data_IF_460247054308
#
_entry.id   IF_460247054308
#
_cell.length_a   1.000
_cell.length_b   1.000
_cell.length_c   1.000
_cell.angle_alpha   90.00
_cell.angle_beta   90.00
_cell.angle_gamma   90.00
#
_symmetry.space_group_name_H-M   'P 1'
#
loop_
_entity.id
_entity.type
_entity.pdbx_description
1 polymer ?
2 non-polymer ?
3 non-polymer ?
4 non-polymer ?
5 water ?
#
# COMPACT_ATOMS: atom_id res chain seq x y z
N UNK A 1 17.29 6.15 -22.10
CA UNK A 1 18.43 7.02 -21.71
C UNK A 1 18.26 7.61 -20.33
N UNK A 2 19.24 8.39 -19.90
CA UNK A 2 19.24 8.99 -18.56
C UNK A 2 19.22 10.53 -18.68
N UNK A 3 18.69 11.05 -19.77
CA UNK A 3 18.70 12.47 -19.95
C UNK A 3 17.70 13.22 -19.07
N UNK A 4 17.89 14.53 -18.97
CA UNK A 4 16.92 15.44 -18.33
C UNK A 4 15.57 15.32 -19.03
N UNK A 5 15.61 15.07 -20.34
CA UNK A 5 14.39 14.95 -21.14
C UNK A 5 13.58 13.73 -20.69
N UNK A 6 14.28 12.63 -20.49
CA UNK A 6 13.64 11.39 -20.03
C UNK A 6 13.10 11.60 -18.61
N UNK A 7 13.91 12.23 -17.75
CA UNK A 7 13.47 12.54 -16.38
C UNK A 7 12.17 13.31 -16.38
N UNK A 8 12.11 14.41 -17.13
CA UNK A 8 10.89 15.23 -17.22
C UNK A 8 9.71 14.44 -17.76
N UNK A 9 9.95 13.66 -18.80
CA UNK A 9 8.91 12.86 -19.40
C UNK A 9 8.34 11.81 -18.47
N UNK A 10 9.18 11.32 -17.57
CA UNK A 10 8.74 10.22 -16.70
C UNK A 10 7.78 10.76 -15.64
N UNK A 11 8.06 11.96 -15.14
CA UNK A 11 7.15 12.61 -14.19
C UNK A 11 5.86 13.07 -14.86
N UNK A 12 5.95 13.59 -16.08
CA UNK A 12 4.76 13.83 -16.87
C UNK A 12 3.91 12.55 -17.01
N UNK A 13 4.56 11.41 -17.22
CA UNK A 13 3.85 10.16 -17.38
C UNK A 13 3.07 9.82 -16.10
N UNK A 14 3.72 10.00 -14.97
CA UNK A 14 3.09 9.78 -13.68
C UNK A 14 1.80 10.61 -13.54
N UNK A 15 1.87 11.89 -13.91
CA UNK A 15 0.70 12.74 -13.77
C UNK A 15 -0.42 12.38 -14.76
N UNK A 16 -0.04 11.91 -15.93
CA UNK A 16 -1.01 11.42 -16.92
C UNK A 16 -1.73 10.16 -16.37
N UNK A 17 -0.99 9.29 -15.66
CA UNK A 17 -1.58 8.10 -15.06
C UNK A 17 -2.55 8.45 -13.92
N UNK A 18 -2.20 9.42 -13.07
CA UNK A 18 -3.12 9.92 -12.04
C UNK A 18 -4.39 10.44 -12.72
N UNK A 19 -4.20 11.18 -13.81
CA UNK A 19 -5.30 11.70 -14.63
C UNK A 19 -6.23 10.62 -15.11
N UNK A 20 -5.66 9.58 -15.74
CA UNK A 20 -6.43 8.39 -16.13
C UNK A 20 -7.17 7.80 -14.91
N UNK A 21 -6.52 7.75 -13.77
CA UNK A 21 -7.14 7.24 -12.57
C UNK A 21 -8.40 7.99 -12.17
N UNK A 22 -8.47 9.30 -12.40
CA UNK A 22 -9.69 10.01 -12.01
C UNK A 22 -10.82 9.74 -12.99
N UNK A 23 -10.46 9.46 -14.23
CA UNK A 23 -11.45 9.30 -15.30
C UNK A 23 -11.92 7.86 -15.58
N UNK A 24 -11.06 6.87 -15.34
CA UNK A 24 -11.30 5.51 -15.78
C UNK A 24 -11.41 4.59 -14.55
N UNK A 25 -12.63 4.12 -14.26
CA UNK A 25 -12.86 3.22 -13.13
C UNK A 25 -12.05 1.94 -13.11
N UNK A 26 -11.58 1.50 -14.27
CA UNK A 26 -10.87 0.22 -14.37
C UNK A 26 -9.35 0.39 -14.29
N UNK A 27 -8.87 1.63 -14.21
CA UNK A 27 -7.44 1.91 -14.24
C UNK A 27 -6.90 1.74 -12.81
N UNK A 28 -5.72 1.14 -12.63
CA UNK A 28 -5.20 1.03 -11.26
C UNK A 28 -5.11 2.33 -10.48
N UNK A 29 -4.85 3.45 -11.15
CA UNK A 29 -4.73 4.75 -10.42
C UNK A 29 -6.05 5.29 -9.89
N UNK A 30 -7.17 4.66 -10.29
CA UNK A 30 -8.46 4.94 -9.69
C UNK A 30 -8.45 4.62 -8.19
N UNK A 31 -7.64 3.60 -7.82
CA UNK A 31 -7.65 3.02 -6.48
C UNK A 31 -6.24 2.94 -5.85
N UNK A 32 -5.64 4.06 -5.58
CA UNK A 32 -4.33 4.02 -4.93
C UNK A 32 -4.45 3.58 -3.48
N UNK A 33 -3.30 3.28 -2.88
CA UNK A 33 -3.22 2.81 -1.48
C UNK A 33 -2.64 4.00 -0.69
N UNK A 34 -3.32 4.38 0.41
CA UNK A 34 -2.83 5.43 1.29
C UNK A 34 -2.32 4.81 2.60
N UNK A 35 -1.09 5.15 2.98
CA UNK A 35 -0.47 4.74 4.26
C UNK A 35 -0.53 5.92 5.26
N UNK A 36 -0.86 5.54 6.49
CA UNK A 36 -0.81 6.44 7.63
C UNK A 36 -0.01 5.79 8.75
N UNK A 37 0.32 6.60 9.76
CA UNK A 37 0.81 6.08 11.05
C UNK A 37 -0.44 5.84 11.92
N UNK A 38 -0.68 4.56 12.26
CA UNK A 38 -1.81 4.22 13.11
C UNK A 38 -1.50 4.23 14.59
N UNK A 39 -2.37 3.55 15.34
CA UNK A 39 -2.25 3.46 16.78
C UNK A 39 -1.10 2.58 17.26
N UNK A 40 -0.77 1.58 16.45
CA UNK A 40 0.28 0.63 16.77
C UNK A 40 0.94 0.17 15.48
N UNK A 41 1.68 1.07 14.86
CA UNK A 41 2.39 0.75 13.62
C UNK A 41 1.69 1.37 12.43
N UNK A 42 2.27 1.11 11.26
CA UNK A 42 1.73 1.65 10.06
C UNK A 42 0.40 0.99 9.67
N UNK A 43 -0.35 1.72 8.85
CA UNK A 43 -1.62 1.24 8.35
C UNK A 43 -1.75 1.68 6.87
N UNK A 44 -2.45 0.86 6.11
CA UNK A 44 -2.76 1.30 4.78
C UNK A 44 -4.11 0.74 4.30
N UNK A 45 -4.65 1.42 3.32
CA UNK A 45 -5.91 1.03 2.68
C UNK A 45 -6.11 1.73 1.32
N UNK A 46 -7.01 1.13 0.54
CA UNK A 46 -7.41 1.61 -0.76
C UNK A 46 -8.39 2.78 -0.61
N UNK A 47 -8.20 3.84 -1.39
CA UNK A 47 -9.19 4.85 -1.55
C UNK A 47 -9.45 5.07 -3.04
N UNK A 48 -10.56 5.76 -3.31
CA UNK A 48 -10.89 6.21 -4.67
C UNK A 48 -10.31 7.59 -4.94
N UNK A 49 -9.48 7.70 -5.98
CA UNK A 49 -8.98 8.99 -6.42
C UNK A 49 -10.07 9.81 -7.08
N UNK A 50 -10.41 10.94 -6.46
CA UNK A 50 -11.47 11.89 -6.92
C UNK A 50 -10.97 13.03 -7.78
N UNK A 51 -9.75 13.52 -7.54
CA UNK A 51 -9.18 14.56 -8.32
C UNK A 51 -7.68 14.57 -8.16
N UNK A 52 -7.03 15.13 -9.17
CA UNK A 52 -5.56 15.28 -9.16
C UNK A 52 -5.13 16.56 -9.86
N UNK A 53 -4.17 17.29 -9.27
CA UNK A 53 -3.74 18.56 -9.86
C UNK A 53 -2.24 18.54 -9.97
N UNK A 54 -1.74 18.38 -11.20
CA UNK A 54 -0.30 18.45 -11.45
C UNK A 54 0.22 19.83 -10.99
N UNK A 55 -0.49 20.90 -11.31
CA UNK A 55 0.01 22.23 -11.01
C UNK A 55 0.16 22.52 -9.52
N UNK A 56 -0.80 22.05 -8.72
CA UNK A 56 -0.70 22.19 -7.26
C UNK A 56 0.00 21.00 -6.57
N UNK A 57 0.38 20.00 -7.34
CA UNK A 57 0.84 18.71 -6.82
C UNK A 57 -0.03 18.18 -5.68
N UNK A 58 -1.32 18.01 -5.99
CA UNK A 58 -2.25 17.42 -5.02
C UNK A 58 -3.04 16.26 -5.61
N UNK A 59 -3.38 15.33 -4.70
CA UNK A 59 -4.36 14.28 -4.94
C UNK A 59 -5.48 14.41 -3.91
N UNK A 60 -6.71 14.14 -4.31
CA UNK A 60 -7.89 14.35 -3.45
C UNK A 60 -8.67 13.05 -3.36
N UNK A 61 -9.04 12.72 -2.13
CA UNK A 61 -9.87 11.56 -1.80
C UNK A 61 -11.04 12.06 -0.95
N UNK A 62 -12.16 11.34 -0.94
CA UNK A 62 -13.29 11.63 -0.08
C UNK A 62 -13.43 10.55 0.95
N UNK A 63 -13.74 10.91 2.18
CA UNK A 63 -13.79 9.91 3.24
C UNK A 63 -14.78 10.32 4.36
N UNK A 64 -15.02 9.45 5.28
CA UNK A 64 -15.94 9.63 6.39
C UNK A 64 -15.12 10.21 7.51
N UNK A 65 -15.55 11.38 8.00
CA UNK A 65 -14.88 12.06 9.15
C UNK A 65 -14.70 11.19 10.40
N UNK A 66 -15.59 10.22 10.55
CA UNK A 66 -15.60 9.33 11.69
C UNK A 66 -14.69 8.14 11.54
N UNK A 67 -14.06 7.99 10.37
CA UNK A 67 -13.24 6.83 10.14
C UNK A 67 -11.89 6.93 10.86
N UNK A 68 -11.29 5.81 11.19
CA UNK A 68 -9.98 5.83 11.81
C UNK A 68 -8.87 6.51 11.03
N UNK A 69 -8.89 6.44 9.70
CA UNK A 69 -7.81 7.11 8.92
C UNK A 69 -7.74 8.62 9.24
N UNK A 70 -8.89 9.24 9.49
CA UNK A 70 -8.98 10.67 9.77
C UNK A 70 -8.32 10.97 11.13
N UNK A 71 -8.61 10.11 12.09
CA UNK A 71 -7.99 10.16 13.42
C UNK A 71 -6.52 10.00 13.34
N UNK A 72 -6.06 9.09 12.48
CA UNK A 72 -4.60 8.92 12.22
C UNK A 72 -3.96 10.23 11.78
N UNK A 73 -4.59 10.89 10.79
CA UNK A 73 -4.10 12.07 10.14
C UNK A 73 -4.17 13.23 11.11
N UNK A 74 -5.17 13.23 12.00
CA UNK A 74 -5.24 14.25 13.09
C UNK A 74 -3.97 14.22 13.96
N UNK A 75 -3.49 13.02 14.28
CA UNK A 75 -2.29 12.85 15.15
C UNK A 75 -0.97 12.99 14.39
N UNK A 76 -0.95 12.57 13.13
CA UNK A 76 0.22 12.67 12.27
C UNK A 76 -0.23 12.84 10.82
N UNK A 77 -0.03 14.05 10.28
CA UNK A 77 -0.47 14.43 8.92
C UNK A 77 0.38 13.81 7.77
N UNK A 78 1.51 13.21 8.13
CA UNK A 78 2.39 12.59 7.15
C UNK A 78 1.82 11.28 6.64
N UNK A 79 1.64 11.22 5.31
CA UNK A 79 1.09 10.03 4.68
C UNK A 79 1.89 9.68 3.47
N UNK A 80 1.68 8.46 2.95
CA UNK A 80 2.35 8.05 1.70
C UNK A 80 1.29 7.41 0.81
N UNK A 81 1.47 7.56 -0.51
CA UNK A 81 0.49 7.09 -1.49
C UNK A 81 1.20 6.20 -2.50
N UNK A 82 0.59 5.07 -2.86
CA UNK A 82 1.25 4.07 -3.73
C UNK A 82 0.30 3.59 -4.84
N UNK A 83 0.85 3.41 -6.03
CA UNK A 83 0.15 2.73 -7.10
C UNK A 83 1.15 1.83 -7.84
N UNK A 84 0.73 0.60 -8.12
CA UNK A 84 1.40 -0.28 -9.03
C UNK A 84 0.57 -0.40 -10.30
N UNK A 85 1.20 -0.04 -11.40
CA UNK A 85 0.54 0.03 -12.71
C UNK A 85 1.29 -0.90 -13.68
N UNK A 86 0.99 -2.19 -13.62
CA UNK A 86 1.75 -3.19 -14.39
C UNK A 86 1.77 -2.94 -15.90
N UNK A 87 0.67 -2.47 -16.46
CA UNK A 87 0.60 -2.26 -17.90
C UNK A 87 1.52 -1.14 -18.36
N UNK A 88 1.84 -0.20 -17.49
CA UNK A 88 2.77 0.88 -17.76
C UNK A 88 4.16 0.59 -17.21
N UNK A 89 4.34 -0.58 -16.61
CA UNK A 89 5.55 -0.94 -15.86
C UNK A 89 6.00 0.18 -14.93
N UNK A 90 5.06 0.73 -14.17
CA UNK A 90 5.36 1.83 -13.29
C UNK A 90 4.92 1.51 -11.88
N UNK A 91 5.80 1.72 -10.90
CA UNK A 91 5.39 1.88 -9.52
C UNK A 91 5.59 3.35 -9.13
N UNK A 92 4.57 3.93 -8.49
CA UNK A 92 4.66 5.27 -7.98
C UNK A 92 4.52 5.27 -6.45
N UNK A 93 5.50 5.86 -5.76
CA UNK A 93 5.48 6.14 -4.28
C UNK A 93 5.61 7.60 -4.00
N UNK A 94 4.64 8.16 -3.28
CA UNK A 94 4.58 9.58 -3.04
C UNK A 94 4.49 9.86 -1.56
N UNK A 95 5.30 10.82 -1.09
CA UNK A 95 5.24 11.37 0.25
C UNK A 95 4.35 12.61 0.21
N UNK A 96 3.48 12.75 1.19
CA UNK A 96 2.59 13.87 1.25
C UNK A 96 2.24 14.31 2.69
N UNK A 97 1.72 15.53 2.78
CA UNK A 97 0.98 15.98 3.96
C UNK A 97 -0.52 15.96 3.58
N UNK A 98 -1.32 15.32 4.42
CA UNK A 98 -2.77 15.24 4.23
C UNK A 98 -3.49 16.36 5.01
N UNK A 99 -4.38 17.07 4.33
CA UNK A 99 -5.23 18.04 5.00
C UNK A 99 -6.65 17.46 4.95
N UNK A 100 -7.36 17.58 6.05
CA UNK A 100 -8.76 17.18 6.17
C UNK A 100 -9.66 18.45 6.07
N UNK A 101 -10.51 18.52 5.05
CA UNK A 101 -11.37 19.64 4.82
C UNK A 101 -12.84 19.19 4.75
N UNK A 102 -13.78 20.11 5.06
CA UNK A 102 -15.21 19.78 4.93
C UNK A 102 -15.53 19.41 3.47
N UNK A 103 -16.39 18.42 3.23
CA UNK A 103 -16.90 18.23 1.86
C UNK A 103 -17.84 19.34 1.40
N UNK A 104 -18.02 19.45 0.08
CA UNK A 104 -18.98 20.34 -0.52
C UNK A 104 -20.39 19.83 -0.31
N UNK A 105 -21.20 20.57 0.48
CA UNK A 105 -22.53 20.06 0.75
C UNK A 105 -23.44 19.97 -0.49
N UNK A 106 -23.10 20.69 -1.56
CA UNK A 106 -23.91 20.64 -2.79
C UNK A 106 -23.64 19.38 -3.59
N UNK A 107 -22.40 18.92 -3.54
CA UNK A 107 -22.05 17.62 -4.05
C UNK A 107 -22.68 16.51 -3.23
N UNK A 108 -22.63 16.62 -1.90
CA UNK A 108 -23.28 15.61 -1.06
C UNK A 108 -24.77 15.49 -1.39
N UNK A 109 -25.44 16.63 -1.62
CA UNK A 109 -26.87 16.69 -2.01
C UNK A 109 -27.14 15.97 -3.33
N UNK A 110 -26.11 15.93 -4.20
CA UNK A 110 -26.21 15.33 -5.53
C UNK A 110 -25.79 13.86 -5.62
N UNK A 111 -25.25 13.28 -4.55
CA UNK A 111 -24.89 11.86 -4.55
C UNK A 111 -26.08 10.93 -4.41
N UNK A 112 -26.03 9.77 -5.08
CA UNK A 112 -27.00 8.68 -4.83
C UNK A 112 -27.04 8.29 -3.38
N UNK A 113 -28.09 7.60 -2.92
CA UNK A 113 -28.18 7.20 -1.49
C UNK A 113 -27.19 6.10 -1.17
N UNK A 114 -26.82 5.29 -2.16
CA UNK A 114 -25.79 4.28 -1.97
C UNK A 114 -24.44 4.96 -1.66
N UNK A 115 -24.18 6.08 -2.34
CA UNK A 115 -22.93 6.80 -2.12
C UNK A 115 -23.02 7.58 -0.84
N UNK A 116 -24.18 8.15 -0.58
CA UNK A 116 -24.38 8.97 0.62
C UNK A 116 -24.10 8.12 1.87
N UNK A 117 -24.44 6.83 1.80
CA UNK A 117 -24.27 5.89 2.93
C UNK A 117 -22.82 5.60 3.34
N UNK A 118 -21.87 5.81 2.43
CA UNK A 118 -20.43 5.83 2.77
C UNK A 118 -20.08 6.87 3.87
N UNK A 119 -21.00 7.80 4.14
CA UNK A 119 -20.77 8.93 5.08
C UNK A 119 -21.92 9.00 6.12
N UNK A 120 -22.63 7.89 6.25
CA UNK A 120 -23.72 7.75 7.24
C UNK A 120 -23.57 6.42 8.00
N UNK A 121 -24.46 6.13 8.94
CA UNK A 121 -24.48 4.82 9.58
C UNK A 121 -23.46 4.69 10.69
N UNK A 122 -23.09 3.46 11.03
CA UNK A 122 -22.13 3.37 12.11
C UNK A 122 -20.75 3.90 11.79
N UNK A 123 -19.95 4.05 12.84
CA UNK A 123 -18.53 4.39 12.66
C UNK A 123 -17.82 3.21 11.97
N UNK A 124 -17.11 3.47 10.85
CA UNK A 124 -16.46 2.38 10.16
C UNK A 124 -15.51 1.61 11.12
N UNK A 125 -15.48 0.30 11.02
CA UNK A 125 -14.68 -0.49 11.93
C UNK A 125 -15.34 -0.95 13.19
N UNK A 126 -16.53 -0.46 13.50
CA UNK A 126 -17.21 -0.80 14.74
C UNK A 126 -17.76 -2.21 14.69
N UNK A 127 -17.52 -3.02 15.72
CA UNK A 127 -18.13 -4.34 15.74
C UNK A 127 -19.66 -4.29 15.63
N UNK A 128 -20.22 -5.20 14.84
CA UNK A 128 -21.68 -5.29 14.65
C UNK A 128 -22.31 -6.06 15.80
N UNK A 129 -23.59 -5.71 16.13
CA UNK A 129 -24.40 -4.66 15.53
C UNK A 129 -23.94 -3.32 16.06
N UNK A 130 -23.95 -2.32 15.21
CA UNK A 130 -23.36 -1.02 15.52
C UNK A 130 -24.40 0.06 15.40
N UNK A 131 -24.44 0.91 16.40
CA UNK A 131 -25.33 2.06 16.43
C UNK A 131 -24.90 3.07 15.37
N UNK A 132 -25.87 3.61 14.61
CA UNK A 132 -25.64 4.74 13.73
C UNK A 132 -25.04 5.93 14.46
N UNK A 133 -24.03 6.51 13.86
CA UNK A 133 -23.37 7.65 14.46
C UNK A 133 -24.03 8.93 13.95
N UNK A 134 -24.33 9.85 14.86
CA UNK A 134 -25.05 11.08 14.52
C UNK A 134 -24.17 12.33 14.28
N UNK A 135 -22.86 12.17 14.09
CA UNK A 135 -22.01 13.34 13.85
C UNK A 135 -22.49 14.07 12.59
N UNK A 136 -22.70 15.40 12.68
CA UNK A 136 -22.94 16.15 11.48
C UNK A 136 -21.73 16.25 10.56
N UNK A 137 -22.02 16.38 9.29
CA UNK A 137 -21.02 16.73 8.29
C UNK A 137 -19.84 15.75 8.16
N UNK A 138 -20.18 14.46 8.06
CA UNK A 138 -19.20 13.40 7.92
C UNK A 138 -18.54 13.33 6.54
N UNK A 139 -19.19 13.84 5.48
CA UNK A 139 -18.58 13.92 4.13
C UNK A 139 -17.38 14.87 4.20
N UNK A 140 -16.19 14.31 4.00
CA UNK A 140 -14.90 14.96 4.23
C UNK A 140 -13.97 14.84 3.00
N UNK A 141 -13.11 15.84 2.80
CA UNK A 141 -12.10 15.82 1.71
C UNK A 141 -10.76 15.54 2.34
N UNK A 142 -10.03 14.60 1.76
CA UNK A 142 -8.70 14.35 2.19
C UNK A 142 -7.76 14.85 1.03
N UNK A 143 -7.08 15.98 1.24
CA UNK A 143 -6.22 16.59 0.20
C UNK A 143 -4.76 16.28 0.50
N UNK A 144 -4.07 15.59 -0.40
CA UNK A 144 -2.68 15.14 -0.16
C UNK A 144 -1.80 16.11 -0.95
N UNK A 145 -1.06 16.93 -0.22
CA UNK A 145 -0.06 17.79 -0.79
C UNK A 145 1.27 17.07 -0.94
N UNK A 146 1.57 16.65 -2.16
CA UNK A 146 2.74 15.84 -2.40
C UNK A 146 4.02 16.66 -2.29
N UNK A 147 5.01 16.07 -1.62
CA UNK A 147 6.34 16.63 -1.46
C UNK A 147 7.43 15.87 -2.18
N UNK A 148 7.25 14.56 -2.41
CA UNK A 148 8.23 13.77 -3.14
C UNK A 148 7.53 12.65 -3.90
N UNK A 149 8.02 12.37 -5.10
CA UNK A 149 7.51 11.24 -5.89
C UNK A 149 8.73 10.39 -6.29
N UNK A 150 8.66 9.10 -5.99
CA UNK A 150 9.71 8.10 -6.27
C UNK A 150 9.09 7.16 -7.30
N UNK A 151 9.62 7.19 -8.51
CA UNK A 151 9.09 6.41 -9.60
C UNK A 151 10.03 5.32 -10.01
N UNK A 152 9.52 4.10 -10.06
CA UNK A 152 10.29 2.99 -10.58
C UNK A 152 9.67 2.59 -11.90
N UNK A 153 10.48 2.58 -12.94
CA UNK A 153 10.06 2.21 -14.28
C UNK A 153 10.64 0.83 -14.57
N UNK A 154 9.80 -0.18 -14.69
CA UNK A 154 10.32 -1.56 -14.72
C UNK A 154 10.63 -1.97 -16.16
N UNK A 155 11.37 -1.09 -16.83
CA UNK A 155 12.00 -1.38 -18.11
C UNK A 155 13.00 -2.52 -17.94
N UNK A 156 13.66 -2.95 -19.03
CA UNK A 156 14.83 -3.84 -18.91
C UNK A 156 16.12 -3.07 -19.27
N UNK A 157 16.93 -2.70 -18.26
CA UNK A 157 16.75 -2.92 -16.85
C UNK A 157 15.88 -1.77 -16.24
N UNK A 158 15.61 -1.88 -14.95
CA UNK A 158 14.84 -0.87 -14.30
C UNK A 158 15.56 0.46 -14.31
N UNK A 159 14.80 1.55 -14.33
CA UNK A 159 15.33 2.87 -13.96
C UNK A 159 14.41 3.50 -12.91
N UNK A 160 14.97 4.37 -12.09
CA UNK A 160 14.26 4.91 -10.96
C UNK A 160 14.65 6.33 -10.72
N UNK A 161 13.65 7.16 -10.47
CA UNK A 161 13.88 8.60 -10.29
C UNK A 161 13.12 9.12 -9.10
N UNK A 162 13.65 10.16 -8.47
CA UNK A 162 13.03 10.80 -7.32
C UNK A 162 12.92 12.28 -7.62
N UNK A 163 11.72 12.82 -7.45
CA UNK A 163 11.36 14.22 -7.72
C UNK A 163 10.83 14.81 -6.42
N UNK A 164 11.16 16.08 -6.18
CA UNK A 164 10.92 16.75 -4.89
C UNK A 164 10.38 18.16 -5.15
N UNK A 165 9.31 18.52 -4.40
CA UNK A 165 8.73 19.86 -4.41
C UNK A 165 9.77 20.90 -3.94
N UNK A 166 9.67 22.16 -4.43
CA UNK A 166 8.65 22.75 -5.28
C UNK A 166 8.95 22.75 -6.76
N UNK A 167 10.19 22.40 -7.13
CA UNK A 167 10.69 22.47 -8.50
C UNK A 167 10.48 21.16 -9.30
N UNK A 168 10.48 20.03 -8.60
CA UNK A 168 10.26 18.72 -9.24
C UNK A 168 11.21 18.34 -10.40
N UNK A 169 12.47 18.74 -10.32
CA UNK A 169 13.41 18.51 -11.41
C UNK A 169 13.83 17.04 -11.66
N UNK A 170 14.07 16.33 -10.57
CA UNK A 170 14.40 14.92 -10.58
C UNK A 170 15.88 14.61 -10.46
N UNK A 171 16.18 13.45 -9.86
CA UNK A 171 17.48 12.79 -9.96
C UNK A 171 17.29 11.30 -10.18
N UNK A 172 18.26 10.69 -10.87
CA UNK A 172 18.28 9.27 -11.07
C UNK A 172 18.89 8.62 -9.84
N UNK A 173 18.29 7.51 -9.40
CA UNK A 173 18.78 6.80 -8.23
C UNK A 173 18.87 5.32 -8.53
N UNK A 174 19.62 4.59 -7.70
CA UNK A 174 19.70 3.18 -7.93
C UNK A 174 18.38 2.50 -7.58
N UNK A 175 17.93 1.59 -8.46
CA UNK A 175 16.75 0.77 -8.14
C UNK A 175 16.95 0.01 -6.83
N UNK B 1 -25.83 -16.27 6.67
CA UNK B 1 -24.83 -15.38 6.07
C UNK B 1 -23.85 -14.82 7.07
N UNK B 2 -24.22 -14.80 8.35
CA UNK B 2 -23.39 -14.18 9.38
C UNK B 2 -22.67 -15.23 10.22
N UNK B 3 -22.87 -16.51 9.94
CA UNK B 3 -22.42 -17.58 10.82
C UNK B 3 -20.90 -17.61 11.02
N UNK B 4 -20.50 -18.36 12.05
CA UNK B 4 -19.10 -18.58 12.31
C UNK B 4 -18.45 -19.31 11.13
N UNK B 5 -19.23 -20.16 10.49
CA UNK B 5 -18.74 -20.95 9.34
C UNK B 5 -18.42 -20.03 8.19
N UNK B 6 -19.26 -19.05 7.95
CA UNK B 6 -18.96 -18.06 6.93
C UNK B 6 -17.67 -17.28 7.26
N UNK B 7 -17.54 -16.80 8.50
CA UNK B 7 -16.32 -16.10 8.91
C UNK B 7 -15.08 -16.99 8.68
N UNK B 8 -15.19 -18.24 9.07
CA UNK B 8 -14.05 -19.15 8.91
C UNK B 8 -13.74 -19.31 7.43
N UNK B 9 -14.79 -19.50 6.65
CA UNK B 9 -14.67 -19.64 5.20
C UNK B 9 -14.00 -18.45 4.51
N UNK B 10 -14.36 -17.25 4.95
CA UNK B 10 -13.76 -16.00 4.48
C UNK B 10 -12.26 -15.92 4.81
N UNK B 11 -11.86 -16.30 6.04
CA UNK B 11 -10.45 -16.33 6.36
C UNK B 11 -9.72 -17.35 5.48
N UNK B 12 -10.28 -18.55 5.32
CA UNK B 12 -9.67 -19.58 4.47
C UNK B 12 -9.46 -19.08 3.05
N UNK B 13 -10.45 -18.34 2.55
CA UNK B 13 -10.37 -17.72 1.23
C UNK B 13 -9.21 -16.69 1.15
N UNK B 14 -9.06 -15.86 2.17
CA UNK B 14 -7.97 -14.91 2.19
C UNK B 14 -6.62 -15.65 2.08
N UNK B 15 -6.44 -16.71 2.86
CA UNK B 15 -5.18 -17.47 2.82
C UNK B 15 -4.95 -18.19 1.49
N UNK B 16 -6.04 -18.64 0.89
CA UNK B 16 -6.05 -19.23 -0.46
C UNK B 16 -5.53 -18.26 -1.47
N UNK B 17 -5.98 -17.02 -1.34
CA UNK B 17 -5.52 -15.95 -2.23
C UNK B 17 -4.05 -15.59 -2.02
N UNK B 18 -3.59 -15.53 -0.78
CA UNK B 18 -2.14 -15.37 -0.55
C UNK B 18 -1.41 -16.48 -1.24
N UNK B 19 -1.93 -17.70 -1.10
CA UNK B 19 -1.31 -18.90 -1.70
C UNK B 19 -1.14 -18.72 -3.21
N UNK B 20 -2.19 -18.26 -3.87
CA UNK B 20 -2.13 -17.96 -5.31
C UNK B 20 -1.03 -16.96 -5.72
N UNK B 21 -0.76 -15.97 -4.87
CA UNK B 21 0.37 -15.09 -5.10
C UNK B 21 1.72 -15.77 -5.17
N UNK B 22 1.90 -16.90 -4.46
CA UNK B 22 3.14 -17.65 -4.48
C UNK B 22 3.32 -18.56 -5.75
N UNK B 23 2.23 -18.73 -6.48
CA UNK B 23 2.10 -19.67 -7.58
C UNK B 23 1.88 -19.01 -8.94
N UNK B 24 1.42 -17.75 -8.97
CA UNK B 24 0.92 -17.13 -10.20
C UNK B 24 1.38 -15.69 -10.30
N UNK B 25 2.38 -15.48 -11.17
CA UNK B 25 2.99 -14.18 -11.42
C UNK B 25 2.03 -13.08 -11.82
N UNK B 26 0.85 -13.47 -12.27
CA UNK B 26 -0.15 -12.55 -12.77
C UNK B 26 -1.28 -12.19 -11.75
N UNK B 27 -1.35 -12.93 -10.65
CA UNK B 27 -2.36 -12.71 -9.60
C UNK B 27 -1.99 -11.48 -8.75
N UNK B 28 -2.98 -10.66 -8.35
CA UNK B 28 -2.63 -9.53 -7.52
C UNK B 28 -1.89 -9.83 -6.20
N UNK B 29 -2.09 -11.01 -5.62
CA UNK B 29 -1.37 -11.35 -4.39
C UNK B 29 0.13 -11.64 -4.62
N UNK B 30 0.55 -11.75 -5.88
CA UNK B 30 1.95 -11.85 -6.21
C UNK B 30 2.72 -10.63 -5.71
N UNK B 31 2.05 -9.47 -5.71
CA UNK B 31 2.64 -8.17 -5.49
C UNK B 31 1.93 -7.34 -4.39
N UNK B 32 2.01 -7.82 -3.14
CA UNK B 32 1.45 -7.04 -2.05
C UNK B 32 2.24 -5.75 -1.79
N UNK B 33 1.64 -4.79 -1.11
CA UNK B 33 2.28 -3.57 -0.70
C UNK B 33 2.59 -3.67 0.80
N UNK B 34 3.84 -3.43 1.16
CA UNK B 34 4.34 -3.47 2.54
C UNK B 34 4.60 -2.02 2.97
N UNK B 35 4.04 -1.63 4.11
CA UNK B 35 4.27 -0.31 4.76
C UNK B 35 5.16 -0.53 6.00
N UNK B 36 6.07 0.42 6.19
CA UNK B 36 6.91 0.50 7.32
C UNK B 36 6.78 1.86 7.91
N UNK B 37 7.30 2.03 9.10
CA UNK B 37 7.51 3.37 9.64
C UNK B 37 8.92 3.78 9.22
N UNK B 38 8.99 4.84 8.41
CA UNK B 38 10.24 5.29 7.85
C UNK B 38 10.83 6.43 8.66
N UNK B 39 11.68 7.20 8.02
CA UNK B 39 12.44 8.21 8.72
C UNK B 39 11.65 9.50 8.98
N UNK B 40 10.63 9.77 8.15
CA UNK B 40 9.77 10.93 8.30
C UNK B 40 8.37 10.60 7.83
N UNK B 41 7.71 9.74 8.59
CA UNK B 41 6.37 9.29 8.24
C UNK B 41 6.35 7.86 7.73
N UNK B 42 5.17 7.36 7.33
CA UNK B 42 5.08 5.99 6.83
C UNK B 42 5.67 5.91 5.42
N UNK B 43 6.03 4.72 5.01
CA UNK B 43 6.59 4.49 3.69
C UNK B 43 5.93 3.18 3.23
N UNK B 44 5.82 2.95 1.91
CA UNK B 44 5.27 1.69 1.38
C UNK B 44 5.83 1.42 0.00
N UNK B 45 5.81 0.14 -0.37
CA UNK B 45 6.37 -0.30 -1.62
C UNK B 45 5.89 -1.70 -1.92
N UNK B 46 5.88 -2.05 -3.22
CA UNK B 46 5.60 -3.40 -3.67
C UNK B 46 6.76 -4.36 -3.40
N UNK B 47 6.43 -5.61 -2.99
CA UNK B 47 7.37 -6.72 -3.00
C UNK B 47 6.71 -7.92 -3.63
N UNK B 48 7.52 -8.90 -4.03
CA UNK B 48 7.04 -10.17 -4.51
C UNK B 48 6.80 -11.11 -3.35
N UNK B 49 5.60 -11.65 -3.24
CA UNK B 49 5.30 -12.66 -2.23
C UNK B 49 5.98 -13.99 -2.55
N UNK B 50 6.85 -14.47 -1.66
CA UNK B 50 7.62 -15.70 -1.93
C UNK B 50 7.03 -16.92 -1.27
N UNK B 51 6.39 -16.77 -0.11
CA UNK B 51 5.83 -17.92 0.60
C UNK B 51 4.74 -17.43 1.53
N UNK B 52 3.82 -18.32 1.83
CA UNK B 52 2.73 -18.02 2.75
C UNK B 52 2.35 -19.27 3.54
N UNK B 53 2.05 -19.12 4.82
CA UNK B 53 1.66 -20.27 5.62
C UNK B 53 0.51 -19.86 6.51
N UNK B 54 -0.69 -20.33 6.19
CA UNK B 54 -1.87 -20.15 7.06
C UNK B 54 -1.58 -20.74 8.45
N UNK B 55 -1.01 -21.95 8.52
CA UNK B 55 -0.78 -22.55 9.78
C UNK B 55 0.09 -21.73 10.72
N UNK B 56 1.14 -21.12 10.16
CA UNK B 56 2.15 -20.37 10.89
C UNK B 56 1.78 -18.91 10.93
N UNK B 57 0.75 -18.55 10.17
CA UNK B 57 0.38 -17.13 10.02
C UNK B 57 1.54 -16.26 9.57
N UNK B 58 2.26 -16.73 8.56
CA UNK B 58 3.37 -15.94 8.00
C UNK B 58 3.20 -15.61 6.51
N UNK B 59 3.74 -14.45 6.13
CA UNK B 59 4.04 -14.14 4.75
C UNK B 59 5.50 -13.82 4.60
N UNK B 60 6.11 -14.36 3.53
CA UNK B 60 7.59 -14.18 3.29
C UNK B 60 7.90 -13.36 2.04
N UNK B 61 8.86 -12.43 2.18
CA UNK B 61 9.37 -11.61 1.06
C UNK B 61 10.88 -11.76 1.08
N UNK B 62 11.50 -11.53 -0.08
CA UNK B 62 12.98 -11.39 -0.19
C UNK B 62 13.38 -9.98 -0.50
N UNK B 63 14.47 -9.49 0.12
CA UNK B 63 14.86 -8.11 -0.11
C UNK B 63 16.37 -7.97 0.07
N UNK B 64 16.85 -6.78 -0.20
CA UNK B 64 18.24 -6.39 -0.06
C UNK B 64 18.47 -5.81 1.35
N UNK B 65 19.35 -6.46 2.11
CA UNK B 65 19.76 -5.98 3.42
C UNK B 65 20.18 -4.53 3.50
N UNK B 66 20.75 -4.00 2.43
CA UNK B 66 21.19 -2.61 2.39
C UNK B 66 20.07 -1.61 2.09
N UNK B 67 18.85 -2.07 1.88
CA UNK B 67 17.79 -1.19 1.45
C UNK B 67 17.17 -0.48 2.64
N UNK B 68 16.60 0.71 2.38
CA UNK B 68 15.89 1.44 3.45
C UNK B 68 14.84 0.69 4.22
N UNK B 69 14.04 -0.15 3.56
CA UNK B 69 12.97 -0.88 4.29
C UNK B 69 13.51 -1.74 5.42
N UNK B 70 14.71 -2.29 5.22
CA UNK B 70 15.36 -3.14 6.25
C UNK B 70 15.81 -2.27 7.42
N UNK B 71 16.36 -1.10 7.12
CA UNK B 71 16.69 -0.13 8.17
C UNK B 71 15.45 0.28 8.97
N UNK B 72 14.33 0.50 8.28
CA UNK B 72 13.05 0.83 8.96
C UNK B 72 12.68 -0.30 9.94
N UNK B 73 12.75 -1.55 9.49
CA UNK B 73 12.34 -2.68 10.31
C UNK B 73 13.25 -2.92 11.49
N UNK B 74 14.54 -2.76 11.30
CA UNK B 74 15.50 -2.82 12.41
C UNK B 74 15.13 -1.87 13.56
N UNK B 75 14.62 -0.67 13.23
CA UNK B 75 14.21 0.31 14.25
C UNK B 75 12.79 0.12 14.78
N UNK B 76 11.88 -0.33 13.92
CA UNK B 76 10.49 -0.62 14.31
C UNK B 76 9.97 -1.74 13.41
N UNK B 77 9.78 -2.92 14.01
CA UNK B 77 9.43 -4.13 13.25
C UNK B 77 7.95 -4.18 12.86
N UNK B 78 7.16 -3.22 13.30
CA UNK B 78 5.72 -3.18 13.00
C UNK B 78 5.50 -2.78 11.54
N UNK B 79 4.85 -3.68 10.79
CA UNK B 79 4.58 -3.48 9.37
C UNK B 79 3.10 -3.68 9.07
N UNK B 80 2.67 -3.25 7.88
CA UNK B 80 1.32 -3.53 7.40
C UNK B 80 1.45 -4.03 5.96
N UNK B 81 0.52 -4.88 5.53
CA UNK B 81 0.56 -5.47 4.22
C UNK B 81 -0.84 -5.36 3.63
N UNK B 82 -0.92 -5.06 2.33
CA UNK B 82 -2.15 -4.79 1.65
C UNK B 82 -2.18 -5.46 0.30
N UNK B 83 -3.36 -5.99 -0.02
CA UNK B 83 -3.69 -6.36 -1.38
C UNK B 83 -5.12 -5.98 -1.77
N UNK B 84 -5.26 -5.45 -2.98
CA UNK B 84 -6.57 -5.25 -3.57
C UNK B 84 -6.76 -6.26 -4.70
N UNK B 85 -7.83 -7.04 -4.56
CA UNK B 85 -8.12 -8.16 -5.46
C UNK B 85 -9.50 -7.93 -6.12
N UNK B 86 -9.54 -7.06 -7.11
CA UNK B 86 -10.85 -6.63 -7.61
C UNK B 86 -11.70 -7.72 -8.26
N UNK B 87 -11.08 -8.74 -8.85
CA UNK B 87 -11.86 -9.82 -9.49
C UNK B 87 -12.60 -10.67 -8.46
N UNK B 88 -12.11 -10.63 -7.23
CA UNK B 88 -12.68 -11.40 -6.13
C UNK B 88 -13.49 -10.50 -5.21
N UNK B 89 -13.51 -9.20 -5.53
CA UNK B 89 -14.15 -8.18 -4.69
C UNK B 89 -13.64 -8.25 -3.25
N UNK B 90 -12.32 -8.39 -3.09
CA UNK B 90 -11.68 -8.44 -1.78
C UNK B 90 -10.54 -7.43 -1.61
N UNK B 91 -10.59 -6.66 -0.52
CA UNK B 91 -9.43 -5.94 -0.02
C UNK B 91 -8.91 -6.65 1.24
N UNK B 92 -7.60 -6.93 1.30
CA UNK B 92 -7.00 -7.53 2.48
C UNK B 92 -5.99 -6.52 3.06
N UNK B 93 -6.16 -6.20 4.35
CA UNK B 93 -5.24 -5.40 5.14
C UNK B 93 -4.76 -6.27 6.31
N UNK B 94 -3.46 -6.43 6.44
CA UNK B 94 -2.87 -7.21 7.52
C UNK B 94 -1.83 -6.40 8.33
N UNK B 95 -1.80 -6.64 9.64
CA UNK B 95 -0.82 -6.06 10.56
C UNK B 95 0.15 -7.19 10.87
N UNK B 96 1.43 -6.85 10.97
CA UNK B 96 2.44 -7.88 11.25
C UNK B 96 3.68 -7.34 11.95
N UNK B 97 4.43 -8.27 12.52
CA UNK B 97 5.82 -8.10 12.94
C UNK B 97 6.74 -8.76 11.89
N UNK B 98 7.65 -7.96 11.35
CA UNK B 98 8.62 -8.41 10.34
C UNK B 98 9.92 -8.78 11.02
N UNK B 99 10.35 -10.00 10.76
CA UNK B 99 11.62 -10.55 11.26
C UNK B 99 12.59 -10.71 10.08
N UNK B 100 13.85 -10.38 10.31
CA UNK B 100 14.86 -10.40 9.27
C UNK B 100 15.71 -11.66 9.45
N UNK B 101 15.78 -12.47 8.41
CA UNK B 101 16.58 -13.72 8.42
C UNK B 101 17.52 -13.75 7.21
N UNK B 102 18.61 -14.52 7.31
CA UNK B 102 19.55 -14.62 6.18
C UNK B 102 18.89 -15.32 5.02
N UNK B 103 19.18 -14.91 3.81
CA UNK B 103 18.71 -15.67 2.67
C UNK B 103 19.42 -16.97 2.42
N UNK B 104 18.72 -17.83 1.68
CA UNK B 104 19.17 -19.16 1.36
C UNK B 104 20.17 -19.07 0.22
N UNK B 105 21.44 -19.40 0.48
CA UNK B 105 22.39 -19.22 -0.64
C UNK B 105 22.16 -20.19 -1.83
N UNK B 106 21.44 -21.29 -1.59
CA UNK B 106 21.02 -22.19 -2.67
C UNK B 106 20.00 -21.51 -3.62
N UNK B 107 19.09 -20.73 -3.07
CA UNK B 107 18.20 -19.92 -3.90
C UNK B 107 18.96 -18.80 -4.61
N UNK B 108 19.83 -18.09 -3.89
CA UNK B 108 20.62 -17.03 -4.50
C UNK B 108 21.35 -17.56 -5.73
N UNK B 109 21.93 -18.76 -5.61
CA UNK B 109 22.70 -19.36 -6.71
C UNK B 109 21.83 -19.69 -7.92
N UNK B 110 20.55 -19.96 -7.67
CA UNK B 110 19.60 -20.19 -8.74
C UNK B 110 19.07 -18.93 -9.41
N UNK B 111 19.30 -17.76 -8.83
CA UNK B 111 18.72 -16.54 -9.40
C UNK B 111 19.39 -16.18 -10.75
N UNK B 112 18.62 -15.57 -11.67
CA UNK B 112 19.25 -15.07 -12.89
C UNK B 112 20.33 -14.09 -12.61
N UNK B 113 21.28 -13.99 -13.50
CA UNK B 113 22.42 -13.09 -13.32
C UNK B 113 22.02 -11.66 -13.01
N UNK B 114 20.98 -11.17 -13.67
CA UNK B 114 20.56 -9.80 -13.49
C UNK B 114 20.13 -9.58 -12.03
N UNK B 115 19.36 -10.54 -11.50
CA UNK B 115 18.86 -10.46 -10.13
C UNK B 115 20.03 -10.58 -9.18
N UNK B 116 20.89 -11.57 -9.44
CA UNK B 116 22.11 -11.76 -8.64
C UNK B 116 22.92 -10.47 -8.65
N UNK B 117 23.08 -9.88 -9.83
CA UNK B 117 23.88 -8.66 -10.00
C UNK B 117 23.29 -7.53 -9.22
N UNK B 118 21.96 -7.41 -9.21
CA UNK B 118 21.30 -6.28 -8.56
C UNK B 118 21.46 -6.30 -7.04
N UNK B 119 21.51 -7.46 -6.43
CA UNK B 119 21.89 -7.55 -5.03
C UNK B 119 23.31 -7.11 -4.71
N UNK B 120 24.13 -6.80 -5.72
CA UNK B 120 25.53 -6.49 -5.51
C UNK B 120 25.95 -5.16 -6.12
N UNK B 121 24.95 -4.35 -6.46
CA UNK B 121 25.15 -3.03 -6.98
C UNK B 121 25.14 -1.99 -5.88
N UNK B 122 24.88 -0.73 -6.25
CA UNK B 122 24.73 0.33 -5.28
C UNK B 122 23.60 0.07 -4.30
N UNK B 123 23.64 0.81 -3.21
CA UNK B 123 22.58 0.76 -2.21
C UNK B 123 21.28 1.28 -2.87
N UNK B 124 20.17 0.49 -2.78
CA UNK B 124 18.94 0.98 -3.37
C UNK B 124 18.60 2.40 -2.91
N UNK B 125 18.20 3.26 -3.85
CA UNK B 125 17.86 4.64 -3.55
C UNK B 125 18.98 5.68 -3.52
N UNK B 126 20.22 5.22 -3.66
CA UNK B 126 21.37 6.10 -3.75
C UNK B 126 21.38 6.86 -5.10
N UNK B 127 21.58 8.19 -5.04
CA UNK B 127 21.74 8.92 -6.27
C UNK B 127 22.91 8.41 -7.11
N UNK B 128 22.65 8.30 -8.39
CA UNK B 128 23.70 7.86 -9.30
C UNK B 128 24.61 9.00 -9.72
N UNK B 129 25.87 8.66 -10.03
CA UNK B 129 26.53 7.37 -10.02
C UNK B 129 26.92 6.99 -8.62
N UNK B 130 27.03 5.71 -8.35
CA UNK B 130 27.34 5.26 -7.01
C UNK B 130 28.12 3.95 -7.06
N UNK B 131 28.89 3.70 -6.00
CA UNK B 131 29.73 2.52 -5.91
C UNK B 131 28.93 1.31 -5.56
N UNK B 132 29.31 0.16 -6.09
CA UNK B 132 28.62 -1.09 -5.75
C UNK B 132 29.18 -1.74 -4.52
N UNK B 133 28.55 -2.84 -4.12
CA UNK B 133 28.98 -3.63 -2.96
C UNK B 133 28.70 -5.11 -3.23
N UNK B 134 29.71 -5.81 -3.74
CA UNK B 134 29.58 -7.24 -4.06
C UNK B 134 29.59 -8.11 -2.81
N UNK B 135 28.45 -8.06 -2.10
CA UNK B 135 28.20 -8.86 -0.90
C UNK B 135 26.91 -9.69 -1.13
N UNK B 136 27.06 -10.94 -1.62
CA UNK B 136 25.92 -11.85 -1.76
C UNK B 136 25.07 -11.99 -0.47
N UNK B 137 25.70 -11.78 0.70
CA UNK B 137 24.94 -11.79 1.96
C UNK B 137 23.86 -10.72 2.08
N UNK B 138 23.79 -9.78 1.14
CA UNK B 138 22.68 -8.84 1.12
C UNK B 138 21.33 -9.51 0.88
N UNK B 139 21.35 -10.72 0.32
CA UNK B 139 20.15 -11.49 0.08
C UNK B 139 19.54 -11.90 1.42
N UNK B 140 18.33 -11.42 1.66
CA UNK B 140 17.68 -11.40 2.97
C UNK B 140 16.20 -11.81 2.88
N UNK B 141 15.74 -12.53 3.91
CA UNK B 141 14.31 -12.88 4.09
C UNK B 141 13.61 -11.91 5.05
N UNK B 142 12.38 -11.51 4.71
CA UNK B 142 11.49 -10.82 5.64
C UNK B 142 10.35 -11.79 5.90
N UNK B 143 10.30 -12.31 7.13
CA UNK B 143 9.20 -13.16 7.56
C UNK B 143 8.24 -12.30 8.39
N UNK B 144 7.03 -12.10 7.87
CA UNK B 144 6.03 -11.25 8.49
C UNK B 144 5.04 -12.12 9.24
N UNK B 145 5.07 -12.01 10.56
CA UNK B 145 4.20 -12.74 11.46
C UNK B 145 2.95 -11.88 11.62
N UNK B 146 1.85 -12.31 10.99
CA UNK B 146 0.60 -11.56 11.03
C UNK B 146 -0.08 -11.62 12.42
N UNK B 147 -0.53 -10.46 12.86
CA UNK B 147 -1.33 -10.33 14.06
C UNK B 147 -2.80 -9.96 13.83
N UNK B 148 -3.14 -9.43 12.65
CA UNK B 148 -4.51 -9.02 12.36
C UNK B 148 -4.71 -9.12 10.86
N UNK B 149 -5.90 -9.54 10.45
CA UNK B 149 -6.34 -9.51 9.04
C UNK B 149 -7.70 -8.78 9.01
N UNK B 150 -7.80 -7.68 8.28
CA UNK B 150 -9.06 -6.95 8.10
C UNK B 150 -9.45 -7.16 6.66
N UNK B 151 -10.59 -7.81 6.41
CA UNK B 151 -10.97 -8.12 5.03
C UNK B 151 -12.30 -7.45 4.69
N UNK B 152 -12.27 -6.66 3.61
CA UNK B 152 -13.47 -6.08 3.10
C UNK B 152 -13.92 -6.90 1.89
N UNK B 153 -15.20 -7.25 1.86
CA UNK B 153 -15.80 -8.05 0.81
C UNK B 153 -16.87 -7.20 0.15
N UNK B 154 -16.59 -6.77 -1.08
CA UNK B 154 -17.39 -5.70 -1.73
C UNK B 154 -18.48 -6.39 -2.54
N UNK B 155 -19.32 -7.13 -1.84
CA UNK B 155 -20.51 -7.76 -2.39
C UNK B 155 -21.68 -6.86 -2.04
N UNK B 156 -22.90 -7.33 -2.22
CA UNK B 156 -24.07 -6.53 -1.92
C UNK B 156 -24.86 -7.18 -0.78
N UNK B 157 -24.85 -6.56 0.40
CA UNK B 157 -24.15 -5.31 0.71
C UNK B 157 -22.69 -5.64 1.05
N UNK B 158 -21.85 -4.63 1.19
CA UNK B 158 -20.49 -4.84 1.69
C UNK B 158 -20.48 -5.49 3.05
N UNK B 159 -19.55 -6.42 3.21
CA UNK B 159 -19.28 -7.08 4.47
C UNK B 159 -17.81 -6.91 4.85
N UNK B 160 -17.52 -6.78 6.14
CA UNK B 160 -16.13 -6.60 6.58
C UNK B 160 -15.92 -7.41 7.86
N UNK B 161 -14.81 -8.15 7.92
CA UNK B 161 -14.48 -8.97 9.09
C UNK B 161 -13.04 -8.67 9.52
N UNK B 162 -12.79 -8.76 10.83
CA UNK B 162 -11.50 -8.57 11.39
C UNK B 162 -11.16 -9.80 12.24
N UNK B 163 -9.97 -10.30 12.00
CA UNK B 163 -9.44 -11.48 12.68
C UNK B 163 -8.14 -11.07 13.37
N UNK B 164 -8.00 -11.40 14.65
CA UNK B 164 -6.85 -10.94 15.43
C UNK B 164 -6.24 -12.09 16.24
N UNK B 165 -4.91 -12.19 16.22
CA UNK B 165 -4.21 -13.10 17.12
C UNK B 165 -4.47 -12.63 18.57
N UNK B 166 -4.49 -13.57 19.53
CA UNK B 166 -4.27 -14.98 19.36
C UNK B 166 -5.50 -15.82 19.01
N UNK B 167 -6.69 -15.22 19.11
CA UNK B 167 -7.89 -16.01 18.94
C UNK B 167 -8.18 -16.34 17.50
N UNK B 168 -7.98 -15.35 16.60
CA UNK B 168 -8.21 -15.52 15.16
C UNK B 168 -9.66 -15.97 14.82
N UNK B 169 -10.60 -15.73 15.71
CA UNK B 169 -11.99 -16.21 15.47
C UNK B 169 -12.76 -15.37 14.44
N UNK B 170 -12.51 -14.06 14.38
CA UNK B 170 -13.21 -13.24 13.44
C UNK B 170 -14.37 -12.54 14.07
N UNK B 171 -14.57 -11.27 13.74
CA UNK B 171 -15.77 -10.55 14.12
C UNK B 171 -16.20 -9.74 12.92
N UNK B 172 -17.50 -9.69 12.69
CA UNK B 172 -18.08 -8.78 11.71
C UNK B 172 -18.05 -7.33 12.23
N UNK B 173 -17.58 -6.45 11.37
CA UNK B 173 -17.55 -5.02 11.66
C UNK B 173 -18.22 -4.17 10.59
N UNK B 174 -18.49 -2.91 10.92
CA UNK B 174 -19.11 -2.02 9.95
C UNK B 174 -18.08 -1.63 8.89
N UNK B 175 -18.43 -1.80 7.59
CA UNK B 175 -17.54 -1.27 6.53
C UNK B 175 -17.26 0.23 6.70
X LIG C 1 18.66 10.41 -24.09
X LIG C 1 19.86 11.25 -24.19
X LIG C 1 18.84 9.19 -24.86
X LIG C 1 18.40 10.03 -22.70
X LIG C 1 17.51 11.17 -24.61
X LIG D 1 -12.71 4.18 2.01
X LIG D 1 -12.87 5.55 2.11
X LIG D 1 -12.92 6.12 3.23
X LIG D 1 -13.01 6.27 0.96
X LIG D 1 -12.98 5.67 -0.29
X LIG D 1 -12.67 6.37 -1.23
X LIG D 1 -12.81 4.27 -0.39
X LIG D 1 -12.77 3.60 -1.60
X LIG D 1 -12.56 2.24 -1.65
X LIG D 1 -12.51 1.59 -2.86
X LIG D 1 -12.29 0.21 -2.93
X LIG D 1 -12.12 -0.43 -4.30
X LIG D 1 -12.10 -0.54 -1.78
X LIG D 1 -11.19 -1.74 -1.87
X LIG D 1 -12.16 0.12 -0.54
X LIG D 1 -12.40 1.50 -0.48
X LIG D 1 -12.47 2.16 0.74
X LIG D 1 -12.65 3.53 0.79
X LIG D 1 -12.61 1.42 2.05
X LIG D 1 -11.29 1.63 2.81
X LIG D 1 -10.31 0.96 2.08
X LIG D 1 -11.31 1.19 4.30
X LIG D 1 -11.88 -0.12 4.50
X LIG D 1 -12.09 2.23 5.12
X LIG D 1 -12.05 3.52 4.55
X LIG D 1 -11.49 2.26 6.52
X LIG D 1 -10.09 2.68 6.54
X LIG D 1 -9.64 3.05 8.00
X LIG D 1 -10.22 4.41 8.20
X LIG D 1 -10.20 1.93 8.81
X LIG D 1 -8.18 3.15 8.12
X LIG E 1 -17.55 4.92 -6.46
X LIG E 1 -16.63 5.64 -7.24
X LIG E 1 -18.05 5.71 -5.25
X LIG E 1 -19.00 4.94 -4.55
X LIG E 1 -18.79 6.99 -5.63
X LIG E 1 -19.11 7.75 -4.46
X LIG F 1 11.86 -4.89 -3.79
X LIG F 1 12.36 -5.87 -2.96
X LIG F 1 13.20 -5.60 -2.09
X LIG F 1 11.95 -7.16 -3.11
X LIG F 1 10.99 -7.48 -4.04
X LIG F 1 10.49 -8.58 -4.00
X LIG F 1 10.49 -6.50 -4.91
X LIG F 1 9.54 -6.81 -5.90
X LIG F 1 9.02 -5.78 -6.67
X LIG F 1 8.06 -6.09 -7.63
X LIG F 1 7.50 -5.06 -8.41
X LIG F 1 6.31 -5.36 -9.29
X LIG F 1 7.90 -3.74 -8.24
X LIG F 1 6.96 -2.65 -8.64
X LIG F 1 8.87 -3.45 -7.27
X LIG F 1 9.43 -4.46 -6.51
X LIG F 1 10.42 -4.17 -5.55
X LIG F 1 10.91 -5.19 -4.74
X LIG F 1 11.14 -2.87 -5.52
X LIG F 1 10.55 -2.08 -4.34
X LIG F 1 9.19 -1.79 -4.60
X LIG F 1 11.33 -0.81 -3.97
X LIG F 1 11.44 0.13 -5.06
X LIG F 1 12.70 -1.18 -3.37
X LIG F 1 12.74 -2.45 -2.68
X LIG F 1 13.15 -0.07 -2.43
X LIG F 1 12.28 -0.03 -1.28
X LIG F 1 12.76 0.82 -0.02
X LIG F 1 13.73 -0.14 0.65
X LIG F 1 13.41 2.02 -0.58
X LIG F 1 11.61 1.08 0.81
X LIG G 1 9.31 -17.48 -8.88
X LIG G 1 8.94 -18.79 -9.28
X LIG G 1 9.92 -16.68 -10.04
X LIG G 1 10.50 -15.45 -9.70
X LIG G 1 8.92 -16.37 -11.09
X LIG G 1 8.99 -15.01 -11.46
X LIG H 1 0.82 -7.23 -10.92
X LIG H 1 1.88 -7.40 -11.81
X LIG H 1 0.05 -8.52 -10.75
X LIG H 1 0.39 -8.98 -9.45
X LIG H 1 -1.42 -8.18 -10.89
X LIG H 1 -1.65 -6.95 -10.27
X LIG I 1 -3.50 -23.67 -4.50
X LIG I 1 -3.47 -22.39 -5.08
X LIG I 1 -4.75 -24.40 -4.96
X LIG I 1 -4.62 -25.77 -4.71
X LIG I 1 -5.98 -23.87 -4.27
X LIG I 1 -6.33 -22.59 -4.79
#
# INVERSE_FOLDING_TARGET
GMSDTVLTGLLDTVWQQFGRGTKDRHHPARHPTLATIGTDGPDLRTLVLRAASHAEATLEFHTDAASPKVAHIRRDARVAIHIWIPKASLQVRAKAIAKILPGDPNLFAQLPEAARMNYQGPVPGTPLPAEPDATPNRFTRLICHLSEIDVLHLTTPHQRAVYTAPDWRGIWVSP
GMSDTVLTGLLDTVWQQFGRGTKDRHHPARHPTLATIGTDGPDLRTLVLRAASHAEATLEFHTDAASPKVAHIRRDARVAIHIWIPKASLQVRAKAIAKILPGDPNLFAQLPEAARMNYQGPVPGTPLPAEPDATPNRFTRLICHLSEIDVLHLTTPHQRAVYTAPDWRGIWVSP
SO4 S O1 O2 O3 O4
FMN N1 C2 O2 N3 C4 O4 C4A N5 C5A C6 C7 C7M C8 C8M C9 C9A N10 C10 C1' C2' O2' C3' O3' C4' O4' C5' O5' P O1P O2P O3P
GOL C1 O1 C2 O2 C3 O3
FMN N1 C2 O2 N3 C4 O4 C4A N5 C5A C6 C7 C7M C8 C8M C9 C9A N10 C10 C1' C2' O2' C3' O3' C4' O4' C5' O5' P O1P O2P O3P
GOL C1 O1 C2 O2 C3 O3
GOL C1 O1 C2 O2 C3 O3
GOL C1 O1 C2 O2 C3 O3
#
